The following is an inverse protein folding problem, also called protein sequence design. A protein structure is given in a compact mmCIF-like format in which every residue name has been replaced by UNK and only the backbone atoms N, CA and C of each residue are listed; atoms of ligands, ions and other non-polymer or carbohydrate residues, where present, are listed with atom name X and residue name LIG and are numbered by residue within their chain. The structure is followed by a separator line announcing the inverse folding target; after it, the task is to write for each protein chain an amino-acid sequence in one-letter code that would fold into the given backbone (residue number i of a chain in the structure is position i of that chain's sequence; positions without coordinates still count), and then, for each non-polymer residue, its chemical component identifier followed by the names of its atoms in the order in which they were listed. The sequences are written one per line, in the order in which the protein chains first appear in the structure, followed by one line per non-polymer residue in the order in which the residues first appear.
data_IF_695577457089
#
_entry.id   IF_695577457089
#
_cell.length_a   1.000
_cell.length_b   1.000
_cell.length_c   1.000
_cell.angle_alpha   90.00
_cell.angle_beta   90.00
_cell.angle_gamma   90.00
#
_symmetry.space_group_name_H-M   'P 1'
#
loop_
_entity.id
_entity.type
_entity.pdbx_description
1 polymer ?
#
# COMPACT_ATOMS: atom_id res chain seq x y z
N UNK A 1 -15.23 32.57 8.96
CA UNK A 1 -15.09 30.99 8.61
C UNK A 1 -14.05 30.12 8.77
N UNK A 2 -13.24 29.53 9.68
CA UNK A 2 -11.74 29.03 9.66
C UNK A 2 -12.05 27.65 9.27
N UNK A 3 -10.77 27.53 8.40
CA UNK A 3 -10.64 26.19 7.90
C UNK A 3 -9.40 25.88 8.52
N UNK A 4 -8.97 24.47 9.41
CA UNK A 4 -8.04 24.09 9.55
C UNK A 4 -7.79 22.91 8.61
N UNK A 5 -6.72 23.05 7.97
CA UNK A 5 -5.97 22.51 7.11
C UNK A 5 -5.55 21.42 7.36
N UNK A 6 -4.98 20.08 6.55
CA UNK A 6 -4.04 19.02 6.99
C UNK A 6 -2.35 19.76 7.32
N UNK A 7 -2.03 20.41 6.15
CA UNK A 7 -0.72 21.04 5.97
C UNK A 7 -0.31 22.23 7.28
N UNK A 8 -1.44 21.81 8.35
CA UNK A 8 -1.37 22.62 9.55
C UNK A 8 -1.13 24.11 9.33
N UNK A 9 -1.95 24.61 8.31
CA UNK A 9 -2.52 26.06 8.19
C UNK A 9 -3.78 26.53 8.53
N UNK A 10 -3.90 27.18 9.47
CA UNK A 10 -6.00 28.00 9.55
C UNK A 10 -6.13 29.19 8.61
N UNK A 11 -7.21 28.95 7.95
CA UNK A 11 -6.91 30.00 6.56
C UNK A 11 -8.57 30.41 7.49
N UNK A 12 -9.00 31.86 7.84
CA UNK A 12 -9.58 32.96 7.97
C UNK A 12 -10.15 33.32 6.74
N UNK A 13 -11.52 33.16 7.00
CA UNK A 13 -12.57 34.02 5.62
C UNK A 13 -13.61 34.71 6.29
N UNK A 14 -13.72 35.92 5.82
CA UNK A 14 -14.07 36.90 6.73
C UNK A 14 -15.24 37.47 5.51
N UNK A 15 -16.70 37.00 6.07
CA UNK A 15 -18.02 37.72 4.62
C UNK A 15 -18.46 38.33 4.85
N UNK A 16 -19.04 39.69 3.85
CA UNK A 16 -20.23 40.27 4.25
C UNK A 16 -20.94 40.14 4.98
N UNK A 17 -21.89 41.06 5.68
CA UNK A 17 -22.92 40.01 6.54
C UNK A 17 -24.18 40.53 6.05
N UNK A 18 -24.07 41.16 4.78
CA UNK A 18 -25.48 41.49 4.10
C UNK A 18 -25.76 40.11 2.82
N UNK A 19 -24.84 39.47 2.44
CA UNK A 19 -24.82 38.22 1.65
C UNK A 19 -24.70 37.16 2.26
N UNK A 20 -25.48 36.24 1.12
CA UNK A 20 -25.90 34.84 1.64
C UNK A 20 -24.55 33.65 1.33
N UNK A 21 -23.39 34.56 1.04
CA UNK A 21 -22.25 33.93 0.52
C UNK A 21 -21.80 33.23 1.67
N UNK A 22 -21.99 33.39 3.14
CA UNK A 22 -21.14 32.65 4.06
C UNK A 22 -21.71 31.33 3.26
N UNK A 23 -23.08 31.25 3.72
CA UNK A 23 -23.85 30.10 3.67
C UNK A 23 -24.01 29.17 1.94
N UNK A 24 -23.98 29.93 1.05
CA UNK A 24 -23.49 29.03 -0.03
C UNK A 24 -22.09 28.61 -0.27
N UNK A 25 -21.26 29.35 0.43
CA UNK A 25 -19.50 28.79 0.00
C UNK A 25 -19.04 27.47 0.90
N UNK A 26 -20.44 27.65 2.45
CA UNK A 26 -20.13 26.23 3.53
C UNK A 26 -21.09 25.12 3.04
N UNK A 27 -21.76 25.04 2.02
CA UNK A 27 -23.22 24.37 1.33
C UNK A 27 -22.44 23.73 0.56
N UNK A 28 -21.25 24.75 -0.25
CA UNK A 28 -20.17 24.16 -1.25
C UNK A 28 -19.30 23.54 -0.82
N UNK A 29 -18.57 23.88 -0.43
CA UNK A 29 -17.26 23.26 1.24
C UNK A 29 -17.78 22.18 1.41
N UNK A 30 -19.75 21.85 1.96
CA UNK A 30 -19.61 20.35 2.84
C UNK A 30 -19.85 19.38 1.56
N UNK A 31 -19.94 19.81 0.39
CA UNK A 31 -20.09 19.29 -1.44
C UNK A 31 -18.25 18.46 -1.54
N UNK A 32 -17.65 19.48 -1.26
CA UNK A 32 -16.20 18.96 -1.63
C UNK A 32 -15.77 17.66 -0.91
N UNK A 33 -16.70 17.37 0.21
CA UNK A 33 -16.33 15.86 0.70
C UNK A 33 -16.77 14.79 -0.11
N UNK A 34 -15.84 14.20 -0.96
CA UNK A 34 -16.54 13.24 -2.20
C UNK A 34 -16.78 11.48 -0.82
N UNK A 35 -18.09 11.47 -0.83
CA UNK A 35 -18.75 10.38 -0.64
C UNK A 35 -18.25 9.05 -1.12
N UNK A 36 -17.76 9.37 -2.19
CA UNK A 36 -17.14 7.79 -2.83
C UNK A 36 -16.19 8.14 -3.85
N UNK A 37 -15.39 7.24 -4.75
CA UNK A 37 -14.02 7.21 -5.20
C UNK A 37 -14.41 8.26 -6.77
N UNK A 38 -15.75 7.98 -6.95
CA UNK A 38 -16.19 8.82 -8.11
C UNK A 38 -16.19 10.24 -8.09
N UNK A 39 -16.60 10.72 -6.76
CA UNK A 39 -16.56 12.12 -6.64
C UNK A 39 -15.11 12.76 -6.38
N UNK A 40 -14.15 11.74 -6.53
CA UNK A 40 -12.76 12.45 -5.89
C UNK A 40 -12.08 13.39 -7.12
N UNK A 41 -11.40 14.58 -6.69
CA UNK A 41 -10.68 14.97 -8.10
C UNK A 41 -9.47 13.76 -8.67
N UNK A 42 -9.07 13.23 -7.98
CA UNK A 42 -7.94 11.86 -8.73
C UNK A 42 -8.82 11.59 -9.77
N UNK A 43 -10.60 10.80 -9.53
CA UNK A 43 -10.69 9.97 -10.31
C UNK A 43 -11.03 10.94 -11.71
N UNK A 44 -11.70 11.79 -11.18
CA UNK A 44 -12.58 12.75 -12.41
C UNK A 44 -11.67 13.69 -13.09
N UNK A 45 -10.06 13.72 -12.56
CA UNK A 45 -9.46 14.31 -13.10
C UNK A 45 -8.55 13.43 -14.29
N UNK A 46 -8.20 12.24 -14.13
CA UNK A 46 -8.16 10.94 -14.41
C UNK A 46 -8.83 10.83 -15.59
N UNK A 47 -10.23 10.58 -15.31
CA UNK A 47 -11.25 10.75 -16.51
C UNK A 47 -11.07 11.37 -17.60
N UNK A 48 -11.33 13.17 -17.18
CA UNK A 48 -10.76 14.64 -18.41
C UNK A 48 -9.57 14.27 -19.16
N UNK A 49 -8.06 13.36 -18.46
CA UNK A 49 -7.21 13.17 -19.19
C UNK A 49 -7.30 12.29 -19.92
N UNK A 50 -7.97 11.20 -19.80
CA UNK A 50 -8.12 10.12 -20.50
C UNK A 50 -8.87 10.39 -21.85
N UNK A 51 -9.67 11.19 -21.82
CA UNK A 51 -10.32 11.68 -23.06
C UNK A 51 -9.14 12.70 -23.65
N UNK A 52 -8.34 13.05 -23.14
CA UNK A 52 -7.29 14.42 -23.75
C UNK A 52 -6.39 13.13 -24.84
N UNK A 53 -6.03 14.20 -25.92
CA UNK A 53 -5.05 13.18 -26.89
C UNK A 53 -3.86 13.17 -25.75
N UNK A 54 -3.24 11.67 -25.66
CA UNK A 54 -2.30 11.68 -24.92
C UNK A 54 -1.15 12.52 -25.54
N UNK A 55 -0.19 12.98 -25.00
CA UNK A 55 1.00 13.50 -25.57
C UNK A 55 2.19 12.56 -25.62
N UNK A 56 2.82 12.13 -26.25
CA UNK A 56 4.22 11.42 -26.85
C UNK A 56 5.42 11.56 -25.68
N UNK A 57 5.46 12.53 -25.00
CA UNK A 57 6.35 12.66 -23.91
C UNK A 57 5.65 12.86 -22.46
N UNK A 58 4.49 12.18 -22.00
CA UNK A 58 3.99 12.05 -21.09
C UNK A 58 4.22 10.77 -20.31
N UNK A 59 5.10 10.84 -18.94
CA UNK A 59 5.55 9.24 -18.90
C UNK A 59 4.25 8.81 -18.29
N UNK A 60 3.78 7.89 -18.38
CA UNK A 60 2.75 6.49 -17.65
C UNK A 60 3.31 6.83 -16.22
N UNK A 61 2.94 6.82 -15.18
CA UNK A 61 3.47 6.73 -13.57
C UNK A 61 3.21 5.87 -13.17
N UNK A 62 1.99 5.21 -13.65
CA UNK A 62 1.51 3.49 -13.74
C UNK A 62 2.45 2.42 -13.91
N UNK A 63 3.14 2.69 -14.40
CA UNK A 63 4.44 1.67 -15.31
C UNK A 63 5.62 2.31 -14.34
N UNK A 64 6.07 3.32 -13.45
CA UNK A 64 7.55 3.43 -13.07
C UNK A 64 7.91 2.17 -11.98
N UNK A 65 6.78 1.41 -11.41
CA UNK A 65 7.36 0.68 -10.71
C UNK A 65 6.49 -0.75 -10.71
N UNK A 66 7.80 -1.85 -11.08
CA UNK A 66 7.39 -3.29 -11.38
C UNK A 66 7.99 -3.83 -10.11
N UNK A 67 7.25 -4.50 -9.34
CA UNK A 67 7.82 -5.01 -8.00
C UNK A 67 8.55 -6.89 -8.72
N UNK A 68 7.89 -7.37 -10.25
CA UNK A 68 9.34 -8.24 -10.38
C UNK A 68 11.03 -7.82 -10.90
N UNK A 69 10.38 -6.29 -11.53
CA UNK A 69 11.56 -5.78 -11.57
C UNK A 69 12.52 -5.55 -10.43
N UNK A 70 12.07 -4.92 -9.66
CA UNK A 70 12.96 -4.90 -8.32
C UNK A 70 13.38 -5.80 -7.35
N UNK A 71 12.60 -6.77 -7.56
CA UNK A 71 13.52 -8.50 -7.04
C UNK A 71 14.28 -8.82 -8.02
N UNK A 72 14.40 -8.61 -9.49
CA UNK A 72 15.42 -8.99 -10.13
C UNK A 72 16.67 -8.03 -9.92
N UNK A 73 16.14 -6.70 -10.23
CA UNK A 73 17.10 -5.89 -9.47
C UNK A 73 18.40 -6.19 -8.52
N UNK A 74 17.99 -6.24 -7.56
CA UNK A 74 17.93 -7.13 -6.01
C UNK A 74 18.59 -8.41 -5.84
N UNK A 75 18.86 -9.01 -7.42
CA UNK A 75 19.44 -10.12 -7.36
C UNK A 75 18.68 -11.48 -6.77
N UNK A 76 17.42 -11.33 -6.60
CA UNK A 76 16.15 -12.75 -5.97
C UNK A 76 16.50 -13.81 -6.60
N UNK A 77 16.37 -13.71 -8.19
CA UNK A 77 16.26 -14.54 -8.99
C UNK A 77 17.72 -15.59 -9.20
N UNK A 78 18.29 -14.41 -8.96
CA UNK A 78 20.22 -15.20 -8.91
C UNK A 78 20.40 -16.07 -7.53
N UNK A 79 19.32 -15.33 -6.48
CA UNK A 79 19.72 -15.98 -5.16
C UNK A 79 18.65 -16.89 -4.89
N UNK A 80 19.46 -18.32 -3.96
CA UNK A 80 19.57 -19.67 -3.57
C UNK A 80 18.39 -19.78 -2.42
N UNK A 81 18.51 -18.66 -1.54
CA UNK A 81 17.81 -18.27 -0.41
C UNK A 81 16.38 -17.70 -0.45
N UNK A 82 16.24 -17.20 -1.34
CA UNK A 82 15.01 -16.40 -1.43
C UNK A 82 13.97 -16.92 -2.66
N UNK A 83 12.72 -17.23 -2.47
CA UNK A 83 11.57 -17.23 -3.98
C UNK A 83 10.86 -16.38 -3.57
N UNK A 84 9.85 -15.96 -4.90
CA UNK A 84 9.03 -15.45 -4.87
C UNK A 84 7.09 -16.22 -5.11
N UNK A 85 6.84 -16.13 -3.76
CA UNK A 85 5.47 -16.90 -4.05
C UNK A 85 4.60 -16.67 -4.30
N UNK A 86 3.43 -17.04 -4.80
CA UNK A 86 2.04 -16.56 -5.83
C UNK A 86 1.16 -16.87 -5.26
N UNK A 87 1.32 -17.47 -3.88
CA UNK A 87 -0.08 -17.81 -3.05
C UNK A 87 -1.15 -16.26 -2.65
N UNK A 88 -0.07 -15.34 -2.73
CA UNK A 88 -1.19 -13.53 -2.76
C UNK A 88 -1.70 -13.23 -3.99
N UNK A 89 -1.58 -14.21 -5.23
CA UNK A 89 -2.07 -13.43 -6.10
C UNK A 89 -3.36 -12.56 -6.12
N UNK A 90 -4.48 -13.39 -6.01
CA UNK A 90 -5.46 -12.89 -5.20
C UNK A 90 -6.02 -12.26 -4.21
N UNK A 91 -5.04 -12.05 -3.15
CA UNK A 91 -4.88 -11.45 -1.93
C UNK A 91 -5.85 -11.87 -0.94
N UNK A 92 -5.92 -12.95 -1.18
CA UNK A 92 -6.10 -14.38 -0.05
C UNK A 92 -5.30 -14.46 1.11
N UNK A 93 -4.41 -14.42 0.75
CA UNK A 93 -3.38 -14.37 2.49
C UNK A 93 -3.39 -13.54 3.08
N UNK A 94 -3.02 -12.44 1.87
CA UNK A 94 -2.83 -10.60 2.65
C UNK A 94 -3.81 -9.82 1.92
N UNK A 95 -4.44 -9.06 1.92
CA UNK A 95 -5.05 -8.21 1.33
C UNK A 95 -4.22 -6.87 1.23
N UNK A 96 -3.34 -6.43 2.26
CA UNK A 96 -2.83 -5.32 2.53
C UNK A 96 -1.19 -5.36 2.12
N UNK A 97 -1.21 -6.85 1.45
CA UNK A 97 0.55 -6.94 0.96
C UNK A 97 0.09 -7.14 -0.94
N UNK A 98 1.27 -6.62 -1.33
CA UNK A 98 1.07 -7.09 -2.82
C UNK A 98 0.65 -8.73 -3.39
N UNK A 99 0.78 -8.30 -4.31
CA UNK A 99 0.25 -9.89 -5.15
C UNK A 99 1.66 -10.98 -4.90
N UNK A 100 2.82 -10.44 -5.58
CA UNK A 100 3.98 -11.20 -5.64
C UNK A 100 4.99 -11.07 -4.20
N UNK A 101 5.12 -12.10 -2.98
CA UNK A 101 5.62 -11.98 -2.10
C UNK A 101 6.79 -12.65 -1.62
N UNK A 102 8.34 -12.02 -1.34
CA UNK A 102 9.12 -12.72 -1.52
C UNK A 102 10.06 -13.42 0.28
N UNK A 103 9.82 -14.71 -0.03
CA UNK A 103 9.82 -15.57 0.96
C UNK A 103 11.24 -16.22 0.97
N UNK A 104 11.93 -17.05 2.33
CA UNK A 104 13.30 -17.86 2.09
C UNK A 104 12.64 -19.27 1.23
N UNK A 105 14.15 -19.73 0.71
CA UNK A 105 13.56 -20.47 0.04
C UNK A 105 13.22 -22.06 0.51
N UNK A 106 13.43 -22.44 1.44
CA UNK A 106 12.84 -23.69 1.99
C UNK A 106 11.10 -23.04 2.98
N UNK A 107 11.07 -22.53 2.74
CA UNK A 107 9.24 -21.97 2.98
C UNK A 107 8.78 -22.56 2.24
N UNK A 108 7.54 -23.28 2.44
CA UNK A 108 7.23 -24.27 1.69
C UNK A 108 5.55 -23.59 1.21
N UNK A 109 4.73 -23.66 0.98
CA UNK A 109 3.59 -23.16 0.92
C UNK A 109 2.74 -23.47 2.05
N UNK A 110 2.42 -24.48 2.15
CA UNK A 110 2.11 -24.72 3.63
C UNK A 110 2.78 -23.87 4.33
N UNK A 111 3.63 -24.03 4.73
CA UNK A 111 3.90 -22.58 6.21
C UNK A 111 3.62 -21.61 5.70
N UNK A 112 3.95 -20.65 5.02
CA UNK A 112 3.46 -19.96 4.16
C UNK A 112 2.38 -19.37 4.79
N UNK A 113 0.96 -20.26 4.90
CA UNK A 113 -0.24 -20.47 4.82
C UNK A 113 -0.19 -20.01 6.61
N UNK A 114 0.46 -20.93 7.35
CA UNK A 114 0.61 -21.41 8.89
C UNK A 114 1.39 -19.88 9.29
N UNK A 115 2.36 -19.29 8.87
CA UNK A 115 2.76 -18.08 9.62
C UNK A 115 1.89 -16.81 9.17
N UNK A 116 1.27 -16.42 7.71
CA UNK A 116 0.35 -15.68 7.59
C UNK A 116 -0.86 -15.75 8.78
N UNK A 117 -1.51 -17.32 8.96
CA UNK A 117 -2.79 -17.35 10.00
C UNK A 117 -2.38 -16.92 11.29
N UNK A 118 -1.17 -17.10 11.39
CA UNK A 118 -0.37 -16.81 13.03
C UNK A 118 -0.31 -15.44 12.87
N UNK A 119 0.42 -14.61 11.58
CA UNK A 119 0.62 -12.96 11.70
C UNK A 119 -0.61 -12.20 11.87
N UNK A 120 -0.83 -10.68 12.64
CA UNK A 120 -1.78 -10.04 12.21
C UNK A 120 -1.83 -9.65 11.48
N UNK A 121 -3.47 -9.86 10.75
CA UNK A 121 -4.17 -9.27 9.00
C UNK A 121 -2.96 -10.11 7.89
N UNK A 122 -2.74 -11.81 8.31
CA UNK A 122 -1.60 -12.33 6.94
C UNK A 122 -0.66 -11.58 7.06
N UNK A 123 -0.35 -10.72 7.70
CA UNK A 123 1.63 -10.19 7.28
C UNK A 123 2.48 -10.60 7.79
N UNK A 124 2.86 -11.48 7.29
CA UNK A 124 3.90 -12.87 7.40
C UNK A 124 5.25 -11.64 7.21
N UNK A 125 6.41 -12.02 7.45
CA UNK A 125 7.57 -11.89 7.16
C UNK A 125 7.97 -11.82 5.87
N UNK A 126 8.10 -10.74 4.91
CA UNK A 126 8.38 -10.69 3.52
C UNK A 126 9.79 -9.78 3.70
N UNK A 127 10.27 -10.62 2.63
CA UNK A 127 11.58 -9.40 2.19
C UNK A 127 11.24 -8.02 1.29
N UNK A 128 11.79 -7.20 2.06
CA UNK A 128 11.97 -5.94 1.66
C UNK A 128 13.22 -5.24 1.15
N UNK A 129 14.34 -5.75 1.58
CA UNK A 129 15.98 -5.37 0.94
C UNK A 129 16.51 -6.55 1.07
N UNK A 130 17.56 -6.83 -0.04
CA UNK A 130 18.74 -7.83 -0.22
C UNK A 130 19.90 -7.27 -0.49
N UNK A 131 20.69 -7.17 0.53
CA UNK A 131 22.00 -6.43 0.15
C UNK A 131 23.11 -7.55 -0.98
N UNK A 132 23.50 -6.64 -2.13
CA UNK A 132 23.71 -7.15 -3.00
C UNK A 132 25.10 -8.33 -3.01
N UNK A 133 25.64 -8.65 -2.19
CA UNK A 133 26.86 -9.08 -2.08
C UNK A 133 27.32 -10.13 -0.92
N UNK A 134 26.63 -9.47 0.54
CA UNK A 134 27.10 -10.30 1.64
C UNK A 134 25.81 -11.06 2.29
N UNK A 135 24.61 -11.40 1.46
CA UNK A 135 23.34 -11.53 1.59
C UNK A 135 22.59 -11.20 3.13
N UNK A 136 23.12 -10.07 3.68
CA UNK A 136 22.39 -9.66 4.29
C UNK A 136 21.20 -9.10 4.18
N UNK A 137 19.74 -9.00 4.76
CA UNK A 137 18.01 -8.59 4.28
C UNK A 137 17.66 -7.86 5.32
N UNK A 138 16.59 -7.11 4.93
CA UNK A 138 15.77 -6.49 5.95
C UNK A 138 14.23 -7.45 5.46
N UNK A 139 13.75 -7.57 6.20
CA UNK A 139 12.03 -8.03 6.29
C UNK A 139 11.32 -7.47 7.04
N UNK A 140 10.13 -7.40 6.38
CA UNK A 140 9.03 -6.50 7.27
C UNK A 140 7.78 -7.70 7.56
N UNK A 141 7.16 -7.19 9.00
CA UNK A 141 5.89 -8.23 9.38
C UNK A 141 4.90 -7.60 9.88
N UNK A 142 3.63 -8.02 10.38
CA UNK A 142 3.00 -7.68 11.32
C UNK A 142 3.54 -8.40 12.71
N UNK A 143 2.89 -7.76 14.33
CA UNK A 143 3.12 -8.82 15.39
C UNK A 143 2.48 -9.99 15.38
N UNK A 144 3.42 -11.09 16.01
CA UNK A 144 2.58 -13.09 16.07
C UNK A 144 1.46 -12.61 16.92
N UNK A 145 0.26 -13.42 16.58
CA UNK A 145 -0.43 -14.09 17.45
C UNK A 145 -0.35 -14.68 18.59
N UNK A 146 0.74 -14.14 19.64
CA UNK A 146 0.92 -15.28 20.56
C UNK A 146 0.13 -15.23 21.41
N UNK A 147 -0.79 -13.88 21.91
CA UNK A 147 -1.46 -13.59 22.56
C UNK A 147 -1.60 -14.08 24.58
N UNK A 148 -2.46 -14.00 25.05
CA UNK A 148 -2.31 -13.92 26.61
C UNK A 148 -1.56 -15.31 26.63
N UNK A 149 -1.85 -16.42 26.32
CA UNK A 149 -1.85 -18.19 26.29
C UNK A 149 -0.89 -18.94 25.74
N UNK A 150 0.33 -17.74 25.03
CA UNK A 150 1.32 -18.01 24.67
C UNK A 150 1.58 -19.27 23.56
N UNK A 151 0.79 -18.54 22.53
CA UNK A 151 0.65 -19.32 21.34
C UNK A 151 2.25 -19.67 20.42
N UNK A 152 2.37 -20.23 19.74
CA UNK A 152 3.67 -20.79 19.16
C UNK A 152 3.10 -21.31 17.96
N UNK A 153 4.05 -20.81 16.84
CA UNK A 153 3.94 -21.73 15.26
C UNK A 153 5.28 -21.35 14.98
N UNK A 154 5.48 -22.89 14.75
CA UNK A 154 6.78 -23.52 14.43
C UNK A 154 7.30 -23.20 13.34
N UNK A 155 6.14 -23.42 12.62
CA UNK A 155 6.36 -22.28 10.67
C UNK A 155 6.85 -20.95 10.57
N UNK A 156 6.84 -20.30 12.11
CA UNK A 156 6.85 -18.98 12.19
C UNK A 156 8.47 -18.34 12.62
N UNK A 157 8.74 -19.72 13.72
CA UNK A 157 10.13 -19.89 14.18
C UNK A 157 11.11 -19.96 13.32
N UNK A 158 10.94 -21.01 12.57
CA UNK A 158 11.87 -21.49 11.33
C UNK A 158 11.83 -20.47 10.55
N UNK A 159 11.41 -19.36 10.28
CA UNK A 159 11.53 -18.79 9.13
C UNK A 159 12.28 -17.41 9.73
#
# INVERSE_FOLDING_TARGET
LDILSVDVKNMTLVFQPKIRARRRFTDKLEQIYPSNLEQTFPYLHYLSKSLAPFHKRDINGWELYDLLREYERMGVSRNKYWRITKQNLEYEICKSYPRFICVPQDVTEKDVESIAAFRSKGRMPALSWLHPTNNSHMCRCSQPGVGMKGKRCVADEKL
#
